data_IF_303905172674
#
_entry.id   IF_303905172674
#
_cell.length_a   1.000
_cell.length_b   1.000
_cell.length_c   1.000
_cell.angle_alpha   90.00
_cell.angle_beta   90.00
_cell.angle_gamma   90.00
#
_symmetry.space_group_name_H-M   'P 1'
#
loop_
_entity.id
_entity.type
_entity.pdbx_description
1 polymer ?
#
# COMPACT_ATOMS: atom_id res chain seq x y z
N UNK A 1 2.71 -5.04 -7.79
CA UNK A 1 4.02 -4.09 -8.38
C UNK A 1 4.02 -3.25 -7.51
N UNK A 2 5.48 -2.91 -7.36
CA UNK A 2 6.28 -2.06 -5.83
C UNK A 2 6.58 -0.43 -6.75
N UNK A 3 6.87 0.49 -6.15
CA UNK A 3 7.19 1.58 -6.63
C UNK A 3 5.73 1.96 -7.32
N UNK A 4 4.68 1.96 -6.98
CA UNK A 4 3.35 2.15 -8.39
C UNK A 4 2.82 3.42 -6.91
N UNK A 5 2.15 4.34 -7.52
CA UNK A 5 2.11 5.33 -7.30
C UNK A 5 0.52 5.48 -7.26
N UNK A 6 0.04 5.75 -6.38
CA UNK A 6 -1.70 5.83 -5.70
C UNK A 6 -1.94 7.20 -5.08
N UNK A 7 -2.43 8.02 -6.09
CA UNK A 7 -2.74 9.32 -5.01
C UNK A 7 -1.49 9.93 -4.39
N UNK A 8 -1.46 10.30 -3.57
CA UNK A 8 0.23 10.99 -2.71
C UNK A 8 0.83 9.80 -2.51
N UNK A 9 0.70 8.30 -2.28
CA UNK A 9 0.93 7.21 -1.59
C UNK A 9 2.18 6.82 -2.69
N UNK A 10 3.12 6.41 -2.29
CA UNK A 10 4.25 5.37 -3.18
C UNK A 10 4.36 4.10 -2.81
N UNK A 11 3.97 3.34 -3.43
CA UNK A 11 4.01 1.88 -2.52
C UNK A 11 5.43 1.30 -2.82
N UNK A 12 6.08 1.04 -1.74
CA UNK A 12 7.22 0.51 -1.59
C UNK A 12 7.71 -1.22 -1.41
N UNK A 13 6.39 -1.16 -0.73
CA UNK A 13 6.59 -3.08 -0.28
C UNK A 13 5.33 -3.99 -0.31
N UNK A 14 5.45 -5.08 -0.50
CA UNK A 14 4.13 -5.91 -0.10
C UNK A 14 4.52 -6.15 1.28
N UNK A 15 3.61 -6.34 2.11
CA UNK A 15 3.82 -6.83 3.71
C UNK A 15 3.38 -8.32 3.96
N UNK A 16 2.02 -9.04 3.21
CA UNK A 16 1.25 -9.97 3.72
C UNK A 16 0.43 -9.85 2.03
N UNK A 17 -0.61 -10.96 2.28
CA UNK A 17 -1.51 -11.24 1.15
C UNK A 17 -2.36 -12.39 2.20
N UNK A 18 -3.73 -11.82 2.07
CA UNK A 18 -4.36 -12.63 2.70
C UNK A 18 -5.66 -13.03 1.79
N UNK A 19 -6.52 -13.52 1.85
CA UNK A 19 -7.70 -14.38 1.20
C UNK A 19 -8.49 -12.71 0.83
N UNK A 20 -8.34 -11.86 1.62
CA UNK A 20 -9.82 -10.77 1.31
C UNK A 20 -8.46 -9.69 0.90
N UNK A 21 -7.23 -9.65 0.75
CA UNK A 21 -6.67 -8.40 0.09
C UNK A 21 -5.09 -8.47 0.38
N UNK A 22 -4.48 -7.34 0.13
CA UNK A 22 -3.17 -7.18 0.79
C UNK A 22 -3.11 -6.39 1.27
N UNK A 23 -1.47 -6.47 1.94
CA UNK A 23 -0.93 -4.81 2.77
C UNK A 23 0.62 -4.80 2.46
N UNK A 24 0.28 -3.26 1.93
CA UNK A 24 1.57 -2.41 1.24
C UNK A 24 1.81 -1.66 2.27
N UNK A 25 3.64 -1.50 2.41
CA UNK A 25 3.97 -0.40 2.94
C UNK A 25 3.82 0.90 1.79
N UNK A 26 3.71 1.69 2.05
CA UNK A 26 4.23 2.70 1.43
C UNK A 26 4.14 3.77 2.03
N UNK A 27 4.58 4.98 1.11
CA UNK A 27 5.25 6.38 1.55
C UNK A 27 4.54 7.30 1.13
N UNK A 28 4.19 8.11 2.19
CA UNK A 28 3.11 9.30 1.85
C UNK A 28 3.61 10.69 1.58
N UNK A 29 3.72 10.57 0.04
CA UNK A 29 4.50 11.79 -0.35
C UNK A 29 4.66 13.39 0.26
N UNK A 30 3.30 13.87 0.75
CA UNK A 30 3.10 14.74 0.89
C UNK A 30 3.49 14.67 2.19
N UNK A 31 3.42 14.06 3.18
CA UNK A 31 4.02 14.16 4.92
C UNK A 31 5.69 13.85 5.04
N UNK A 32 5.53 12.76 3.49
CA UNK A 32 7.05 12.01 3.95
C UNK A 32 7.18 11.19 5.20
N UNK A 33 5.99 10.26 4.91
CA UNK A 33 6.06 9.33 6.19
C UNK A 33 5.51 8.25 5.93
N UNK A 34 5.50 6.84 6.27
CA UNK A 34 5.40 5.65 6.25
C UNK A 34 4.11 5.31 6.57
N UNK A 35 3.01 4.86 6.14
CA UNK A 35 1.38 4.55 6.32
C UNK A 35 1.79 2.88 5.64
N UNK A 36 0.76 2.14 6.32
CA UNK A 36 0.43 0.86 5.70
C UNK A 36 -1.08 1.01 4.94
N UNK A 37 -1.03 0.15 3.87
CA UNK A 37 -2.90 0.37 2.89
C UNK A 37 -2.92 -1.11 2.38
N UNK A 38 -4.47 -1.41 3.16
CA UNK A 38 -4.57 -2.27 3.39
C UNK A 38 -5.84 -2.28 1.72
N UNK A 39 -5.98 -2.63 0.96
CA UNK A 39 -6.56 -3.89 -0.13
C UNK A 39 -7.78 -4.67 0.51
N UNK A 40 -8.86 -3.98 0.09
CA UNK A 40 -9.74 -5.35 0.20
C UNK A 40 -10.59 -5.44 -0.96
N UNK A 41 -11.05 -6.87 -0.92
CA UNK A 41 -11.66 -7.45 -2.27
C UNK A 41 -12.75 -7.69 -1.85
N UNK A 42 -14.12 -7.19 -2.13
CA UNK A 42 -15.63 -7.76 -1.54
C UNK A 42 -15.09 -8.97 -2.80
N UNK A 43 -15.97 -9.75 -2.26
CA UNK A 43 -16.63 -11.19 -2.86
C UNK A 43 -17.83 -11.17 -2.71
#
# INVERSE_FOLDING_TARGET
MIDKIVGNYRIVERLGDGGMGSVYRAVDRMLDREVAIKTIIPT
#
